data_IF_064436230515
#
_entry.id   IF_064436230515
#
_cell.length_a   1.000
_cell.length_b   1.000
_cell.length_c   1.000
_cell.angle_alpha   90.00
_cell.angle_beta   90.00
_cell.angle_gamma   90.00
#
_symmetry.space_group_name_H-M   'P 1'
#
loop_
_entity.id
_entity.type
_entity.pdbx_description
1 polymer ?
#
# COMPACT_ATOMS: atom_id res chain seq x y z
N UNK A 1 4.03 21.88 -57.46
CA UNK A 1 4.52 22.31 -55.54
C UNK A 1 2.93 22.63 -55.30
N UNK A 2 2.50 21.56 -54.89
CA UNK A 2 0.84 21.32 -54.30
C UNK A 2 1.17 20.28 -53.09
N UNK A 3 1.36 20.98 -52.28
CA UNK A 3 1.55 19.64 -50.67
C UNK A 3 2.07 21.46 -49.75
N UNK A 4 0.89 21.85 -49.01
CA UNK A 4 1.12 22.30 -48.01
C UNK A 4 0.09 23.43 -46.93
N UNK A 5 -1.45 23.49 -48.03
CA UNK A 5 -2.27 24.03 -47.31
C UNK A 5 -3.29 23.39 -46.48
N UNK A 6 -3.04 22.15 -46.20
CA UNK A 6 -4.17 21.30 -45.36
C UNK A 6 -4.24 21.47 -43.83
N UNK A 7 -2.42 21.83 -43.72
CA UNK A 7 -1.89 21.46 -42.27
C UNK A 7 -2.58 22.89 -41.56
N UNK A 8 -2.51 23.81 -42.16
CA UNK A 8 -2.32 25.45 -41.92
C UNK A 8 -3.81 25.40 -41.71
N UNK A 9 -4.54 25.01 -42.40
CA UNK A 9 -6.68 25.36 -42.56
C UNK A 9 -7.24 24.27 -41.18
N UNK A 10 -6.40 23.21 -40.95
CA UNK A 10 -7.01 22.17 -39.56
C UNK A 10 -6.52 22.74 -38.35
N UNK A 11 -5.42 23.97 -38.53
CA UNK A 11 -5.11 24.52 -36.87
C UNK A 11 -5.46 25.55 -36.76
N UNK A 12 -6.19 26.61 -37.93
CA UNK A 12 -6.86 28.02 -37.63
C UNK A 12 -8.08 27.52 -37.66
N UNK A 13 -8.77 26.00 -38.38
CA UNK A 13 -10.15 25.79 -38.33
C UNK A 13 -10.17 25.02 -36.31
N UNK A 14 -9.65 24.65 -35.99
CA UNK A 14 -9.47 24.20 -34.30
C UNK A 14 -9.50 25.06 -33.67
N UNK A 15 -9.05 26.10 -33.68
CA UNK A 15 -8.58 27.43 -32.80
C UNK A 15 -10.69 28.21 -33.21
N UNK A 16 -10.26 28.18 -33.98
CA UNK A 16 -12.08 28.40 -34.71
C UNK A 16 -13.08 28.03 -33.80
N UNK A 17 -12.90 26.46 -34.03
CA UNK A 17 -14.27 26.21 -33.04
C UNK A 17 -14.03 26.03 -31.77
N UNK A 18 -12.74 25.67 -31.10
CA UNK A 18 -12.32 26.05 -29.77
C UNK A 18 -12.83 27.46 -29.23
N UNK A 19 -12.34 28.20 -29.74
CA UNK A 19 -13.17 29.49 -29.49
C UNK A 19 -14.54 29.61 -29.05
N UNK A 20 -15.48 29.38 -30.13
CA UNK A 20 -16.66 29.32 -30.37
C UNK A 20 -17.49 28.74 -29.91
N UNK A 21 -16.66 27.69 -28.96
CA UNK A 21 -17.35 26.35 -28.04
C UNK A 21 -16.62 26.99 -26.76
N UNK A 22 -15.98 27.75 -26.34
CA UNK A 22 -15.48 28.16 -25.53
C UNK A 22 -16.30 29.27 -25.04
N UNK A 23 -16.95 30.44 -26.58
CA UNK A 23 -18.44 31.76 -25.86
C UNK A 23 -19.27 31.58 -25.83
N UNK A 24 -19.82 30.14 -27.05
CA UNK A 24 -21.23 29.33 -26.52
C UNK A 24 -21.19 29.26 -24.73
N UNK A 25 -19.97 28.14 -24.08
CA UNK A 25 -20.07 27.78 -23.18
C UNK A 25 -20.26 28.75 -21.79
N UNK A 26 -20.08 29.92 -22.35
CA UNK A 26 -19.59 31.35 -21.18
C UNK A 26 -21.13 31.93 -21.29
N UNK A 27 -21.95 31.90 -22.73
CA UNK A 27 -23.24 32.12 -22.97
C UNK A 27 -24.39 31.18 -22.34
N UNK A 28 -23.90 30.19 -22.02
CA UNK A 28 -24.58 29.33 -21.00
C UNK A 28 -25.42 28.17 -21.97
N UNK A 29 -25.11 28.78 -23.74
CA UNK A 29 -25.85 28.41 -25.03
C UNK A 29 -24.62 26.48 -25.20
N UNK A 30 -25.43 25.87 -23.93
CA UNK A 30 -24.17 24.43 -23.82
C UNK A 30 -24.89 23.47 -25.02
N UNK A 31 -25.44 23.17 -25.73
CA UNK A 31 -25.94 22.32 -26.52
C UNK A 31 -25.20 22.37 -27.62
N UNK A 32 -25.15 24.01 -28.23
CA UNK A 32 -24.20 24.16 -29.52
C UNK A 32 -22.65 24.72 -29.15
N UNK A 33 -22.57 24.38 -27.78
CA UNK A 33 -21.09 24.79 -27.41
C UNK A 33 -20.37 23.38 -27.30
N UNK A 34 -21.42 22.40 -26.71
CA UNK A 34 -21.01 20.96 -27.38
C UNK A 34 -20.32 20.51 -28.80
N UNK A 35 -21.53 20.79 -29.66
CA UNK A 35 -21.05 20.56 -30.83
C UNK A 35 -20.16 21.32 -31.32
N UNK A 36 -19.86 22.53 -30.94
CA UNK A 36 -18.42 23.07 -31.52
C UNK A 36 -16.85 22.45 -30.58
N UNK A 37 -17.25 21.97 -29.26
CA UNK A 37 -16.09 21.41 -28.86
C UNK A 37 -15.84 20.02 -29.54
N UNK A 38 -16.91 18.86 -29.45
CA UNK A 38 -16.77 18.13 -29.64
C UNK A 38 -16.24 18.11 -31.29
N UNK A 39 -16.41 19.27 -32.71
CA UNK A 39 -15.47 19.25 -33.50
C UNK A 39 -14.42 19.42 -33.33
N UNK A 40 -13.82 20.68 -32.51
CA UNK A 40 -12.90 20.57 -32.33
C UNK A 40 -11.53 19.30 -31.46
N UNK A 41 -11.93 18.91 -30.62
CA UNK A 41 -11.87 17.60 -30.24
C UNK A 41 -11.44 17.22 -31.79
N UNK A 42 -12.31 16.43 -32.50
CA UNK A 42 -11.92 15.86 -33.30
C UNK A 42 -10.78 15.96 -34.43
N UNK A 43 -10.78 17.12 -34.66
CA UNK A 43 -9.46 17.68 -35.35
C UNK A 43 -8.16 17.27 -34.25
N UNK A 44 -8.06 17.56 -32.87
CA UNK A 44 -7.26 17.30 -32.02
C UNK A 44 -7.67 16.85 -30.76
N UNK A 45 -7.64 15.41 -31.14
CA UNK A 45 -8.13 14.05 -29.93
C UNK A 45 -7.54 14.74 -28.75
N UNK A 46 -6.12 14.79 -28.34
CA UNK A 46 -5.17 15.47 -27.52
C UNK A 46 -5.10 16.53 -26.59
N UNK A 47 -5.78 17.72 -27.18
CA UNK A 47 -5.41 18.95 -27.02
C UNK A 47 -6.37 18.78 -25.23
N UNK A 48 -5.72 19.42 -24.70
CA UNK A 48 -6.36 19.23 -23.20
C UNK A 48 -6.80 20.43 -22.71
N UNK A 49 -6.84 21.56 -23.70
CA UNK A 49 -7.84 22.43 -23.40
C UNK A 49 -9.24 22.24 -24.06
N UNK A 50 -9.11 21.59 -25.25
CA UNK A 50 -10.42 21.28 -25.35
C UNK A 50 -11.22 20.19 -24.89
N UNK A 51 -10.74 19.15 -24.50
CA UNK A 51 -11.21 17.89 -24.04
C UNK A 51 -11.55 18.75 -22.40
N UNK A 52 -11.00 19.24 -21.51
CA UNK A 52 -11.16 20.30 -20.20
C UNK A 52 -12.50 21.03 -20.66
N UNK A 53 -12.76 21.60 -21.64
CA UNK A 53 -13.67 22.47 -22.08
C UNK A 53 -15.20 21.24 -22.48
N UNK A 54 -14.56 20.26 -23.22
CA UNK A 54 -15.69 19.57 -23.59
C UNK A 54 -16.03 18.84 -22.21
N UNK A 55 -15.15 18.67 -21.12
CA UNK A 55 -15.92 17.74 -19.90
C UNK A 55 -16.70 18.21 -19.29
N UNK A 56 -16.07 19.58 -19.53
CA UNK A 56 -17.29 21.25 -19.04
C UNK A 56 -18.53 20.58 -18.88
N UNK A 57 -18.60 20.97 -20.32
CA UNK A 57 -19.69 20.86 -21.21
C UNK A 57 -20.59 19.85 -21.09
N UNK A 58 -20.02 18.53 -20.98
CA UNK A 58 -20.73 17.51 -20.93
C UNK A 58 -21.46 17.12 -19.31
N UNK A 59 -20.74 17.61 -18.48
CA UNK A 59 -21.12 17.91 -16.97
C UNK A 59 -22.26 18.51 -16.64
N UNK A 60 -22.20 20.12 -17.32
CA UNK A 60 -23.12 21.13 -17.45
C UNK A 60 -24.74 20.42 -17.83
N UNK A 61 -24.44 19.74 -18.74
CA UNK A 61 -25.12 18.78 -19.93
C UNK A 61 -26.03 17.78 -19.25
N UNK A 62 -25.26 17.59 -17.96
CA UNK A 62 -25.88 15.92 -17.26
C UNK A 62 -25.18 15.18 -18.06
N UNK A 63 -24.15 14.71 -18.92
CA UNK A 63 -23.83 14.17 -19.68
C UNK A 63 -22.64 13.32 -18.81
N UNK A 64 -22.95 13.11 -17.87
CA UNK A 64 -21.73 12.66 -16.51
C UNK A 64 -20.92 11.62 -16.51
N UNK A 65 -21.09 10.48 -17.65
CA UNK A 65 -20.01 9.70 -18.01
C UNK A 65 -19.55 9.56 -18.96
N UNK A 66 -19.74 10.78 -19.70
CA UNK A 66 -18.67 11.70 -20.96
C UNK A 66 -18.00 12.31 -20.47
N UNK A 67 -18.62 12.91 -19.50
CA UNK A 67 -17.54 14.03 -18.28
C UNK A 67 -16.49 13.33 -17.71
N UNK A 68 -16.40 12.55 -17.26
CA UNK A 68 -16.22 11.41 -16.31
C UNK A 68 -15.13 10.79 -16.94
N UNK A 69 -15.49 10.10 -18.49
CA UNK A 69 -14.29 9.71 -19.07
C UNK A 69 -13.05 10.30 -19.80
N UNK A 70 -13.84 11.77 -20.05
CA UNK A 70 -13.27 12.46 -20.43
C UNK A 70 -11.82 13.12 -18.78
N UNK A 71 -12.44 13.31 -18.35
CA UNK A 71 -11.50 13.77 -17.08
C UNK A 71 -10.80 12.42 -16.45
N UNK A 72 -10.92 11.23 -16.48
CA UNK A 72 -10.45 10.16 -16.09
C UNK A 72 -8.81 10.07 -17.35
N UNK A 73 -9.20 10.14 -18.52
CA UNK A 73 -7.90 10.55 -19.26
C UNK A 73 -7.34 11.54 -18.86
N UNK A 74 -7.83 12.85 -18.92
CA UNK A 74 -7.13 13.88 -18.45
C UNK A 74 -6.01 13.41 -17.03
N UNK A 75 -6.42 13.47 -16.43
CA UNK A 75 -5.69 12.68 -14.81
C UNK A 75 -4.65 11.51 -15.23
N UNK A 76 -5.05 10.62 -16.21
CA UNK A 76 -3.98 9.64 -16.43
C UNK A 76 -3.07 10.43 -17.07
N UNK A 77 -3.09 11.49 -17.96
CA UNK A 77 -1.87 12.09 -18.93
C UNK A 77 -1.87 12.81 -17.79
N UNK A 78 -2.18 13.60 -16.97
CA UNK A 78 -1.43 15.13 -16.15
C UNK A 78 -1.86 14.35 -14.77
N UNK A 79 -1.33 14.18 -14.27
CA UNK A 79 -1.40 12.79 -12.80
C UNK A 79 -1.39 14.22 -11.80
N UNK A 80 -0.50 15.31 -12.03
CA UNK A 80 -0.33 16.91 -11.28
C UNK A 80 -1.05 17.64 -11.09
N UNK A 81 -1.74 17.67 -12.02
CA UNK A 81 -2.54 18.64 -12.48
C UNK A 81 -4.15 18.93 -11.42
N UNK A 82 -3.84 19.39 -9.86
CA UNK A 82 -4.97 19.69 -9.55
C UNK A 82 -6.35 19.87 -9.67
N UNK A 83 -6.38 20.72 -10.55
CA UNK A 83 -7.85 21.31 -11.06
C UNK A 83 -8.43 20.18 -11.91
N UNK A 84 -7.88 19.33 -12.43
CA UNK A 84 -8.17 18.05 -13.18
C UNK A 84 -9.07 16.94 -11.81
N UNK A 85 -7.96 17.05 -10.93
CA UNK A 85 -8.89 15.95 -9.58
C UNK A 85 -9.86 16.63 -9.29
N UNK A 86 -10.05 18.03 -9.10
CA UNK A 86 -11.17 18.63 -8.41
C UNK A 86 -12.09 18.19 -9.63
N UNK A 87 -12.06 18.91 -11.08
CA UNK A 87 -13.08 18.54 -11.76
C UNK A 87 -13.73 17.34 -12.19
N UNK A 88 -12.45 15.59 -11.67
CA UNK A 88 -13.38 14.53 -11.53
C UNK A 88 -13.94 14.26 -10.46
N UNK A 89 -13.32 14.73 -9.59
CA UNK A 89 -14.11 14.38 -8.32
C UNK A 89 -15.53 14.84 -7.90
N UNK A 90 -15.50 16.45 -8.63
CA UNK A 90 -16.70 16.78 -8.74
C UNK A 90 -17.72 16.44 -9.80
N UNK A 91 -17.62 15.47 -11.12
CA UNK A 91 -18.07 14.83 -11.63
C UNK A 91 -18.72 13.40 -11.22
N UNK A 92 -17.68 12.74 -10.13
CA UNK A 92 -18.28 11.64 -9.62
C UNK A 92 -19.17 11.75 -8.30
N UNK A 93 -19.05 13.08 -7.44
CA UNK A 93 -20.31 13.48 -6.65
C UNK A 93 -21.41 13.62 -7.59
N UNK A 94 -21.78 14.11 -8.69
CA UNK A 94 -22.85 14.22 -9.39
C UNK A 94 -23.26 13.00 -9.77
N UNK A 95 -22.26 12.05 -10.39
CA UNK A 95 -23.21 10.81 -10.56
C UNK A 95 -23.48 10.14 -9.44
N UNK A 96 -23.41 10.16 -8.03
CA UNK A 96 -23.71 9.80 -7.20
C UNK A 96 -22.73 8.83 -6.63
N UNK A 97 -21.73 9.13 -7.26
CA UNK A 97 -20.12 7.60 -6.65
C UNK A 97 -19.21 8.29 -5.77
N UNK A 98 -19.95 8.71 -4.21
CA UNK A 98 -18.62 9.75 -3.56
C UNK A 98 -17.88 9.01 -2.87
N UNK A 99 -17.61 7.65 -3.15
CA UNK A 99 -16.14 7.20 -2.81
C UNK A 99 -15.29 7.14 -4.04
N UNK A 100 -15.43 7.12 -5.30
CA UNK A 100 -14.84 7.92 -6.59
C UNK A 100 -14.56 8.87 -6.08
N UNK A 101 -14.85 10.08 -6.28
CA UNK A 101 -14.80 11.34 -5.79
C UNK A 101 -13.84 11.82 -4.66
N UNK A 102 -13.79 11.21 -3.71
CA UNK A 102 -12.67 11.17 -2.45
C UNK A 102 -11.49 10.75 -2.80
N UNK A 103 -11.27 9.42 -3.56
CA UNK A 103 -10.13 9.31 -4.10
C UNK A 103 -9.18 10.26 -4.80
N UNK A 104 -10.39 10.71 -5.97
CA UNK A 104 -9.80 11.92 -6.65
C UNK A 104 -9.33 13.41 -6.09
N UNK A 105 -10.71 13.68 -4.93
CA UNK A 105 -10.00 15.11 -4.47
C UNK A 105 -9.28 14.69 -3.13
N UNK A 106 -9.32 13.82 -2.64
CA UNK A 106 -7.54 13.21 -1.93
C UNK A 106 -6.42 13.73 -2.46
N UNK A 107 -6.20 12.95 -3.79
CA UNK A 107 -4.84 13.62 -4.80
C UNK A 107 -5.05 15.01 -4.56
N UNK A 108 -6.23 15.81 -5.05
CA UNK A 108 -6.52 17.24 -5.21
C UNK A 108 -5.34 17.79 -4.13
N UNK A 109 -6.25 17.41 -2.54
CA UNK A 109 -5.55 17.72 -1.47
C UNK A 109 -4.16 17.59 -0.76
N UNK A 110 -3.82 16.60 -1.57
CA UNK A 110 -2.41 16.26 -1.15
C UNK A 110 -1.57 16.77 -2.06
N UNK A 111 -1.73 17.14 -3.17
CA UNK A 111 -0.84 18.13 -4.46
C UNK A 111 -1.08 19.38 -3.94
N UNK A 112 -2.26 20.04 -3.44
CA UNK A 112 -2.44 21.53 -2.58
C UNK A 112 -3.17 21.59 -1.66
N UNK A 113 -1.86 21.44 -0.41
CA UNK A 113 -3.10 21.37 0.83
C UNK A 113 -3.98 22.78 1.13
N UNK A 114 -3.38 23.93 0.98
CA UNK A 114 -4.18 25.02 1.14
C UNK A 114 -5.45 25.05 0.03
N UNK A 115 -5.94 24.19 -1.23
CA UNK A 115 -6.96 24.47 -2.05
C UNK A 115 -8.54 24.39 -1.42
N UNK A 116 -9.17 25.19 -1.29
CA UNK A 116 -10.54 25.45 -0.43
C UNK A 116 -11.29 25.08 -1.18
N UNK A 117 -11.38 25.30 -2.41
CA UNK A 117 -12.73 24.25 -3.53
C UNK A 117 -12.26 22.38 -2.98
N UNK A 118 -11.19 22.41 -3.10
CA UNK A 118 -10.74 20.86 -3.07
C UNK A 118 -11.20 20.41 -1.81
N UNK A 119 -10.82 21.00 -0.82
CA UNK A 119 -11.45 20.27 0.74
C UNK A 119 -13.07 20.64 0.57
N UNK A 120 -13.72 21.87 0.14
CA UNK A 120 -15.04 21.56 -0.32
C UNK A 120 -15.95 20.38 -0.54
N UNK A 121 -15.39 20.33 -2.02
CA UNK A 121 -15.75 19.04 -2.40
C UNK A 121 -15.66 18.04 -1.79
N UNK A 122 -14.35 17.58 -1.07
CA UNK A 122 -14.19 16.28 -0.42
C UNK A 122 -14.74 16.23 0.57
N UNK A 123 -15.39 17.35 1.56
CA UNK A 123 -16.39 17.50 2.26
C UNK A 123 -17.58 17.17 2.31
N UNK A 124 -18.42 17.39 0.89
CA UNK A 124 -19.11 16.64 0.44
C UNK A 124 -19.11 15.83 0.16
N UNK A 125 -18.26 15.06 -0.46
CA UNK A 125 -17.77 13.30 -1.00
C UNK A 125 -17.87 12.19 0.63
N UNK A 126 -17.66 13.45 1.89
CA UNK A 126 -17.68 12.37 2.88
C UNK A 126 -19.29 12.29 3.43
N UNK A 127 -19.62 13.68 3.32
CA UNK A 127 -21.18 13.40 4.27
C UNK A 127 -22.13 12.45 2.76
N UNK A 128 -21.90 12.81 1.91
CA UNK A 128 -22.43 11.77 0.90
C UNK A 128 -22.29 10.41 1.22
N UNK A 129 -21.01 10.19 1.86
CA UNK A 129 -20.63 8.75 1.89
C UNK A 129 -20.60 8.48 3.27
N UNK A 130 -21.34 9.58 3.90
CA UNK A 130 -21.93 9.08 5.65
C UNK A 130 -20.78 9.19 6.01
N UNK A 131 -19.45 10.00 5.93
CA UNK A 131 -18.83 9.92 6.72
C UNK A 131 -18.58 11.79 7.56
N UNK A 132 -19.63 11.62 8.08
CA UNK A 132 -19.80 12.82 8.63
C UNK A 132 -18.83 14.08 9.88
N UNK A 133 -17.41 12.66 10.38
CA UNK A 133 -17.02 13.56 11.04
C UNK A 133 -15.75 13.98 10.19
N UNK A 134 -14.97 13.37 8.92
CA UNK A 134 -14.42 13.49 8.07
C UNK A 134 -14.78 15.10 7.04
N UNK A 135 -16.06 14.50 6.95
CA UNK A 135 -16.85 15.77 6.25
C UNK A 135 -16.82 16.82 6.80
N UNK A 136 -16.72 17.30 8.52
CA UNK A 136 -16.48 18.35 9.05
C UNK A 136 -15.43 18.61 9.14
N UNK A 137 -14.55 17.97 8.61
CA UNK A 137 -12.82 18.45 8.94
C UNK A 137 -12.64 18.98 7.49
N UNK A 138 -13.13 18.47 6.65
CA UNK A 138 -12.66 18.78 5.35
C UNK A 138 -13.61 20.15 4.87
N UNK A 139 -14.45 20.39 5.55
CA UNK A 139 -15.13 21.45 5.37
C UNK A 139 -14.61 22.80 6.21
N UNK A 140 -14.06 22.79 7.51
CA UNK A 140 -13.07 23.22 8.32
C UNK A 140 -12.05 23.51 7.57
N UNK A 141 -11.47 22.99 6.63
CA UNK A 141 -10.20 23.27 5.97
C UNK A 141 -10.53 23.95 4.80
N UNK A 142 -11.58 24.07 4.41
CA UNK A 142 -12.25 24.85 3.45
C UNK A 142 -12.94 26.03 4.14
N UNK A 143 -12.80 26.57 5.07
CA UNK A 143 -13.11 27.85 5.55
C UNK A 143 -15.29 27.60 5.36
N UNK A 144 -15.88 26.43 5.39
CA UNK A 144 -17.24 26.34 5.24
C UNK A 144 -17.93 26.56 6.31
N UNK A 145 -18.31 26.86 7.19
CA UNK A 145 -18.28 27.15 8.92
C UNK A 145 -19.96 26.70 8.96
N UNK A 146 -20.89 27.47 7.82
CA UNK A 146 -22.02 26.68 7.83
C UNK A 146 -22.22 25.15 7.69
N UNK A 147 -21.46 24.82 6.93
CA UNK A 147 -21.31 23.23 6.82
C UNK A 147 -20.63 22.61 7.79
N UNK A 148 -19.42 23.06 8.49
CA UNK A 148 -19.17 22.34 9.81
C UNK A 148 -20.51 22.75 11.25
N UNK A 149 -20.99 23.95 11.48
CA UNK A 149 -22.42 23.84 12.09
C UNK A 149 -23.11 22.82 11.76
N UNK A 150 -23.62 22.09 9.99
CA UNK A 150 -24.44 21.36 10.09
C UNK A 150 -24.37 20.42 10.36
N UNK A 151 -22.73 19.59 10.28
CA UNK A 151 -22.06 18.35 10.98
C UNK A 151 -22.23 18.30 11.92
N UNK A 152 -22.10 18.98 12.82
CA UNK A 152 -22.14 19.42 14.19
C UNK A 152 -23.38 18.98 14.87
N UNK A 153 -24.78 19.43 14.18
CA UNK A 153 -25.75 19.49 14.35
C UNK A 153 -26.03 18.46 14.00
N UNK A 154 -25.75 17.62 12.91
CA UNK A 154 -26.03 15.97 12.28
C UNK A 154 -25.62 14.90 13.38
N UNK A 155 -24.25 15.84 14.05
CA UNK A 155 -23.34 14.73 15.09
C UNK A 155 -24.20 14.75 16.13
N UNK A 156 -24.85 15.70 16.95
CA UNK A 156 -25.62 16.00 18.05
C UNK A 156 -27.18 15.49 18.00
N UNK A 157 -27.76 15.55 16.87
CA UNK A 157 -28.97 14.83 16.42
C UNK A 157 -28.98 13.43 17.01
N UNK A 158 -27.54 12.97 16.24
CA UNK A 158 -27.37 11.21 15.87
C UNK A 158 -27.09 10.93 17.59
N UNK A 159 -26.59 12.31 18.61
CA UNK A 159 -26.03 11.60 20.23
C UNK A 159 -27.29 11.55 21.03
N UNK A 160 -28.42 12.67 20.63
CA UNK A 160 -29.72 13.27 21.46
C UNK A 160 -30.72 11.91 20.73
N UNK A 161 -30.65 11.70 19.70
CA UNK A 161 -32.12 10.80 19.56
C UNK A 161 -32.03 8.90 20.13
N UNK A 162 -30.49 8.97 20.96
CA UNK A 162 -30.47 7.85 21.80
C UNK A 162 -30.84 7.59 22.62
N UNK A 163 -31.73 9.17 23.81
CA UNK A 163 -31.82 8.96 24.97
C UNK A 163 -33.85 8.99 25.16
N UNK A 164 -34.28 8.21 25.73
CA UNK A 164 -35.55 7.83 26.12
C UNK A 164 -36.70 7.16 24.50
N UNK A 165 -36.48 5.79 25.03
CA UNK A 165 -37.69 4.78 24.50
C UNK A 165 -37.24 3.89 25.83
N UNK A 166 -38.23 3.83 26.66
CA UNK A 166 -38.27 2.55 27.80
C UNK A 166 -38.66 1.25 27.29
N UNK A 167 -38.03 0.52 26.05
CA UNK A 167 -38.65 -1.01 25.57
C UNK A 167 -37.25 -1.47 25.02
N UNK A 168 -37.19 -2.59 25.39
CA UNK A 168 -36.32 -4.16 24.89
C UNK A 168 -35.31 -3.38 24.06
N UNK A 169 -33.51 -4.12 24.72
CA UNK A 169 -32.61 -3.31 24.17
C UNK A 169 -33.23 -3.74 22.44
N UNK A 170 -32.60 -3.18 21.41
CA UNK A 170 -32.08 -3.33 19.90
C UNK A 170 -30.90 -4.55 20.06
N UNK A 171 -31.28 -5.94 19.99
CA UNK A 171 -29.85 -6.73 20.68
C UNK A 171 -28.41 -6.48 19.09
N UNK A 172 -29.17 -5.53 18.38
CA UNK A 172 -27.66 -5.68 17.27
C UNK A 172 -27.23 -4.39 16.68
N UNK A 173 -27.33 -3.42 17.58
CA UNK A 173 -26.45 -2.09 17.99
C UNK A 173 -25.10 -2.63 18.84
N UNK A 174 -23.93 -2.69 18.10
CA UNK A 174 -22.80 -2.98 18.81
C UNK A 174 -22.26 -1.97 19.85
N UNK A 175 -22.59 -1.96 21.30
CA UNK A 175 -22.30 -1.44 22.16
C UNK A 175 -20.77 -0.45 21.90
N UNK A 176 -21.13 0.80 22.01
CA UNK A 176 -19.99 1.68 21.96
C UNK A 176 -19.02 1.34 23.46
N UNK A 177 -17.81 0.25 22.97
CA UNK A 177 -17.39 -0.46 24.44
C UNK A 177 -16.83 0.99 25.29
N UNK A 178 -17.02 1.20 26.20
CA UNK A 178 -16.40 1.97 27.53
C UNK A 178 -14.91 1.75 27.66
N UNK A 179 -13.62 2.76 27.38
CA UNK A 179 -12.41 2.56 27.31
C UNK A 179 -12.23 1.12 28.40
N UNK A 180 -12.82 0.56 29.00
CA UNK A 180 -12.62 -0.43 29.79
C UNK A 180 -12.58 -1.80 29.05
N UNK A 181 -14.05 -1.75 28.51
CA UNK A 181 -14.15 -2.75 27.02
C UNK A 181 -13.15 -2.66 25.77
N UNK A 182 -13.05 -1.47 25.66
CA UNK A 182 -12.07 -1.41 24.32
C UNK A 182 -10.60 -1.79 24.92
N UNK A 183 -10.13 -1.51 26.13
CA UNK A 183 -9.19 -1.68 26.66
C UNK A 183 -8.96 -3.46 26.95
N UNK A 184 -9.82 -4.12 27.30
CA UNK A 184 -10.61 -5.13 27.10
C UNK A 184 -10.18 -6.20 25.78
N UNK A 185 -11.16 -5.41 24.80
CA UNK A 185 -11.23 -6.26 23.58
C UNK A 185 -9.72 -5.64 22.49
N UNK A 186 -8.99 -4.72 23.03
CA UNK A 186 -8.08 -4.21 22.20
C UNK A 186 -6.17 -4.87 23.04
N UNK A 187 -6.85 -5.87 24.36
CA UNK A 187 -5.86 -6.77 24.47
C UNK A 187 -5.17 -7.43 23.46
N UNK A 188 -4.14 -7.27 23.01
CA UNK A 188 -3.31 -8.54 22.81
C UNK A 188 -2.83 -9.64 23.34
N UNK A 189 -3.82 -10.04 23.11
CA UNK A 189 -3.79 -11.62 23.91
C UNK A 189 -3.12 -12.65 23.09
N UNK A 190 -1.67 -12.97 23.32
CA UNK A 190 -0.64 -13.99 22.61
C UNK A 190 -0.73 -15.22 23.51
N UNK A 191 -1.17 -16.21 23.09
CA UNK A 191 -0.97 -17.67 23.79
C UNK A 191 0.29 -17.90 23.71
N UNK A 192 0.88 -18.17 25.11
CA UNK A 192 2.01 -18.73 25.55
C UNK A 192 1.61 -20.30 25.02
N UNK A 193 2.98 -20.42 24.88
CA UNK A 193 3.79 -22.23 24.93
C UNK A 193 4.44 -22.05 23.50
N UNK A 194 4.24 -21.37 22.62
CA UNK A 194 4.75 -21.38 21.10
C UNK A 194 5.65 -20.05 20.98
N UNK A 195 6.97 -20.51 20.41
CA UNK A 195 7.96 -19.21 20.38
C UNK A 195 7.60 -18.19 19.35
N UNK A 196 6.75 -18.35 18.36
CA UNK A 196 5.79 -17.47 17.51
C UNK A 196 3.80 -17.61 17.51
N UNK A 197 3.60 -16.85 17.69
CA UNK A 197 2.44 -16.82 17.58
C UNK A 197 1.90 -16.18 16.43
N UNK A 198 0.96 -15.59 15.26
CA UNK A 198 1.04 -14.89 13.95
C UNK A 198 -0.60 -14.63 14.37
N UNK A 199 -0.83 -13.20 14.09
CA UNK A 199 -2.41 -12.81 14.15
C UNK A 199 -2.00 -11.37 12.62
N UNK A 200 -2.81 -10.85 12.44
CA UNK A 200 -3.53 -10.22 11.17
C UNK A 200 -2.24 -8.76 11.59
N UNK A 201 -2.28 -8.49 12.59
CA UNK A 201 -1.62 -7.08 13.37
C UNK A 201 -0.35 -7.25 12.98
N UNK A 202 -0.13 -8.49 13.48
CA UNK A 202 1.68 -8.63 13.48
C UNK A 202 2.06 -10.25 14.34
N UNK A 203 3.01 -10.35 15.04
CA UNK A 203 3.84 -11.08 15.44
C UNK A 203 4.28 -11.09 17.09
N UNK A 204 3.96 -11.91 17.76
CA UNK A 204 4.62 -12.18 18.96
C UNK A 204 5.68 -13.71 19.49
N UNK A 205 6.88 -13.24 19.91
CA UNK A 205 8.06 -13.93 20.07
C UNK A 205 8.01 -13.99 21.60
N UNK A 206 7.69 -15.49 22.02
CA UNK A 206 7.82 -15.37 23.09
C UNK A 206 9.17 -16.10 23.37
N UNK A 207 9.63 -16.44 24.57
CA UNK A 207 11.40 -16.76 24.30
C UNK A 207 11.52 -17.08 26.26
N UNK A 208 12.17 -18.33 26.64
CA UNK A 208 12.39 -18.02 27.86
C UNK A 208 14.15 -17.67 28.09
N UNK A 209 15.44 -18.22 27.19
CA UNK A 209 16.27 -17.80 27.21
C UNK A 209 17.01 -16.88 26.38
N UNK A 210 16.47 -16.88 25.60
CA UNK A 210 16.97 -15.98 24.56
C UNK A 210 16.50 -16.23 22.98
N UNK A 211 16.27 -14.98 22.17
CA UNK A 211 15.87 -15.26 20.61
C UNK A 211 17.08 -14.44 19.72
N UNK A 212 17.12 -14.88 18.67
CA UNK A 212 17.70 -14.24 17.66
C UNK A 212 16.53 -13.30 16.70
N UNK A 213 16.35 -12.36 16.37
CA UNK A 213 15.39 -10.80 16.25
C UNK A 213 16.13 -9.70 14.98
N UNK A 214 15.06 -9.46 14.39
CA UNK A 214 14.92 -8.03 14.33
C UNK A 214 14.22 -7.48 15.08
N UNK A 215 14.28 -5.88 15.14
CA UNK A 215 13.66 -5.39 16.15
C UNK A 215 12.54 -4.46 14.96
N UNK A 216 12.72 -4.51 13.68
CA UNK A 216 12.23 -2.91 12.98
C UNK A 216 10.31 -3.74 12.91
N UNK A 217 9.82 -2.52 13.90
CA UNK A 217 8.25 -3.05 13.88
C UNK A 217 8.17 -2.93 15.60
N UNK A 218 9.16 -2.98 16.45
CA UNK A 218 8.92 -3.57 18.38
C UNK A 218 7.57 -2.30 18.26
N UNK A 219 6.52 -2.74 18.86
CA UNK A 219 5.31 -2.26 19.74
C UNK A 219 5.57 -2.21 21.28
N UNK A 220 5.83 -3.45 21.53
CA UNK A 220 6.21 -3.98 23.37
C UNK A 220 7.30 -5.01 23.34
N UNK A 221 8.20 -4.89 24.52
CA UNK A 221 9.31 -5.42 24.75
C UNK A 221 8.97 -5.80 26.46
N UNK A 222 8.81 -6.92 26.68
CA UNK A 222 8.18 -7.47 28.68
C UNK A 222 8.94 -8.35 28.52
N UNK A 223 9.28 -8.46 29.87
CA UNK A 223 10.46 -9.20 30.42
C UNK A 223 11.70 -8.63 31.16
N UNK A 224 13.00 -9.44 30.88
CA UNK A 224 14.35 -8.81 31.71
C UNK A 224 15.13 -9.15 30.11
N UNK A 225 14.17 -8.68 29.22
CA UNK A 225 15.61 -8.89 27.52
C UNK A 225 16.18 -7.64 27.64
N UNK A 226 17.76 -8.13 27.13
CA UNK A 226 18.77 -7.54 27.17
C UNK A 226 19.23 -7.66 25.27
N UNK A 227 19.25 -6.36 24.46
CA UNK A 227 19.39 -6.44 23.20
C UNK A 227 21.23 -6.59 22.40
N UNK A 228 21.31 -7.35 22.22
CA UNK A 228 23.51 -7.30 21.69
C UNK A 228 23.46 -7.58 20.17
N UNK A 229 23.23 -6.65 19.41
CA UNK A 229 23.62 -6.78 17.87
C UNK A 229 24.57 -7.71 17.58
N UNK A 230 24.03 -8.58 16.45
CA UNK A 230 24.86 -9.86 16.51
C UNK A 230 25.70 -10.17 14.86
N UNK A 231 27.06 -10.53 15.23
CA UNK A 231 27.75 -10.64 13.81
C UNK A 231 27.87 -11.82 13.26
N UNK A 232 28.16 -11.31 12.00
CA UNK A 232 28.17 -13.03 10.62
C UNK A 232 28.94 -13.77 11.59
N UNK A 233 28.66 -14.85 11.28
CA UNK A 233 29.19 -15.97 11.34
C UNK A 233 29.75 -16.96 9.58
N UNK A 234 30.66 -16.90 9.73
CA UNK A 234 31.36 -17.67 8.68
C UNK A 234 32.13 -18.68 8.55
N UNK A 235 32.23 -19.96 8.23
CA UNK A 235 33.16 -21.17 8.76
C UNK A 235 33.03 -21.61 10.03
N UNK A 236 32.05 -21.03 11.05
CA UNK A 236 32.36 -21.33 12.38
C UNK A 236 32.67 -19.93 13.27
N UNK A 237 33.39 -19.10 12.68
CA UNK A 237 33.67 -17.75 12.62
C UNK A 237 33.42 -16.74 12.94
N UNK A 238 33.13 -16.02 13.48
CA UNK A 238 32.59 -14.49 14.04
C UNK A 238 33.26 -13.41 13.07
N UNK A 239 32.46 -13.03 12.52
CA UNK A 239 33.63 -11.60 11.95
C UNK A 239 33.12 -10.44 12.44
N UNK A 240 33.89 -9.40 11.73
CA UNK A 240 33.38 -7.77 12.66
C UNK A 240 32.38 -7.53 11.73
N UNK A 241 31.67 -7.91 11.03
CA UNK A 241 30.62 -7.44 10.12
C UNK A 241 29.28 -8.01 10.89
N UNK A 242 28.42 -6.92 11.48
CA UNK A 242 27.05 -7.06 11.72
C UNK A 242 26.15 -7.71 10.85
N UNK A 243 25.48 -8.76 11.33
CA UNK A 243 24.45 -9.49 10.88
C UNK A 243 22.92 -8.73 10.58
N UNK A 244 22.64 -8.47 8.90
CA UNK A 244 22.03 -7.50 8.54
C UNK A 244 22.33 -5.83 8.59
N UNK A 245 21.75 -4.75 8.46
CA UNK A 245 22.20 -3.51 8.68
C UNK A 245 20.80 -2.62 8.71
N UNK A 246 21.42 -1.25 9.21
CA UNK A 246 20.29 -0.44 9.88
C UNK A 246 18.90 -1.13 10.46
N UNK A 247 17.29 -0.71 9.81
CA UNK A 247 16.55 -1.40 10.69
C UNK A 247 16.54 -2.50 10.72
N UNK A 248 17.37 -3.26 9.56
CA UNK A 248 17.27 -5.02 9.75
C UNK A 248 18.45 -5.79 10.26
N UNK A 249 19.36 -4.96 11.08
CA UNK A 249 19.80 -5.74 12.24
C UNK A 249 19.56 -6.66 13.20
N UNK A 250 20.01 -8.01 13.03
CA UNK A 250 19.99 -8.62 13.96
C UNK A 250 20.30 -8.43 15.18
N UNK A 251 19.41 -8.87 16.24
CA UNK A 251 19.47 -8.54 17.65
C UNK A 251 19.51 -9.75 18.59
N UNK A 252 20.63 -10.52 18.98
CA UNK A 252 20.45 -11.83 19.73
C UNK A 252 19.50 -11.10 21.41
N UNK A 253 18.15 -11.07 21.43
CA UNK A 253 17.57 -11.05 22.87
C UNK A 253 17.94 -11.78 24.16
N UNK A 254 18.48 -11.61 24.90
CA UNK A 254 18.97 -12.22 26.16
C UNK A 254 18.39 -12.11 27.28
N UNK A 255 17.99 -13.24 28.03
CA UNK A 255 17.30 -13.25 28.91
C UNK A 255 15.46 -13.77 28.58
N UNK A 256 14.62 -13.85 29.39
CA UNK A 256 13.40 -14.24 29.64
C UNK A 256 12.27 -12.91 28.59
N UNK A 257 11.49 -13.71 28.31
CA UNK A 257 10.46 -12.07 27.75
C UNK A 257 9.68 -12.30 26.26
N UNK A 258 9.06 -11.33 26.40
CA UNK A 258 7.64 -11.18 24.98
C UNK A 258 7.96 -10.10 24.21
N UNK A 259 8.43 -9.81 22.87
CA UNK A 259 8.22 -9.03 22.09
C UNK A 259 7.31 -8.89 20.88
N UNK A 260 6.59 -7.93 21.13
CA UNK A 260 5.05 -7.70 19.81
C UNK A 260 6.04 -6.96 18.72
N UNK A 261 5.67 -7.14 17.67
CA UNK A 261 6.21 -6.76 16.46
C UNK A 261 4.80 -6.34 15.50
N UNK A 262 4.89 -5.05 15.01
CA UNK A 262 3.55 -5.04 14.13
C UNK A 262 4.05 -5.24 12.77
N UNK A 263 3.10 -5.95 11.87
CA UNK A 263 2.93 -6.20 10.37
C UNK A 263 3.54 -5.67 9.84
N UNK A 264 2.45 -3.79 9.82
CA UNK A 264 2.69 -2.95 8.93
C UNK A 264 3.82 -1.98 9.96
N UNK A 265 4.68 -1.35 9.14
CA UNK A 265 5.74 -0.31 9.89
C UNK A 265 5.46 0.99 9.47
N UNK A 266 4.30 1.44 8.62
CA UNK A 266 3.54 2.60 8.12
C UNK A 266 2.22 2.34 7.39
N UNK A 267 1.01 3.18 7.13
CA UNK A 267 -0.15 3.09 7.19
C UNK A 267 0.22 3.16 5.08
N UNK A 268 0.94 4.10 4.85
CA UNK A 268 1.33 3.52 3.01
C UNK A 268 1.86 2.58 3.10
N UNK A 269 2.35 1.68 3.87
CA UNK A 269 3.22 0.51 3.18
C UNK A 269 2.32 -0.74 3.49
N UNK A 270 2.65 -1.76 2.45
CA UNK A 270 1.45 -2.86 2.57
C UNK A 270 2.26 -3.56 4.10
N UNK A 271 1.23 -4.62 4.68
CA UNK A 271 1.83 -5.32 6.08
C UNK A 271 2.96 -6.39 5.12
N UNK A 272 3.89 -6.61 6.37
CA UNK A 272 4.45 -7.85 6.00
C UNK A 272 4.08 -8.78 6.84
N UNK A 273 3.74 -10.09 5.77
CA UNK A 273 3.47 -11.37 6.38
C UNK A 273 4.63 -12.05 7.18
N UNK A 274 4.00 -12.39 8.01
CA UNK A 274 4.87 -13.51 9.07
C UNK A 274 4.68 -14.95 8.83
N UNK A 275 5.38 -15.88 8.71
CA UNK A 275 5.33 -17.41 8.56
C UNK A 275 6.43 -17.86 9.63
N UNK A 276 5.65 -18.59 10.57
CA UNK A 276 6.76 -19.57 11.96
C UNK A 276 7.16 -20.60 10.82
N UNK A 277 8.04 -20.67 10.45
CA UNK A 277 8.37 -22.61 10.48
C UNK A 277 9.35 -23.13 10.95
N UNK A 278 9.12 -24.70 11.13
CA UNK A 278 9.70 -25.72 12.04
C UNK A 278 10.56 -26.64 11.38
N UNK A 279 11.83 -26.50 11.74
CA UNK A 279 13.23 -26.86 11.07
C UNK A 279 13.31 -28.85 11.98
N UNK A 280 13.67 -29.52 10.99
CA UNK A 280 13.56 -30.60 11.09
C UNK A 280 14.89 -30.96 10.18
N UNK A 281 15.01 -30.15 9.14
CA UNK A 281 16.40 -30.15 8.57
C UNK A 281 16.97 -29.01 8.08
N UNK A 282 18.27 -28.83 8.11
CA UNK A 282 18.71 -27.74 7.13
C UNK A 282 18.42 -26.97 6.49
N UNK A 283 17.99 -25.80 6.56
CA UNK A 283 17.29 -24.98 5.64
C UNK A 283 17.95 -23.13 5.72
N UNK A 284 18.26 -23.04 4.60
CA UNK A 284 19.03 -21.97 3.54
C UNK A 284 18.10 -21.02 3.22
N UNK A 285 18.14 -19.94 3.77
CA UNK A 285 16.92 -18.82 3.46
C UNK A 285 17.41 -17.81 3.85
N UNK A 286 16.97 -16.50 2.52
CA UNK A 286 17.47 -15.22 2.55
C UNK A 286 17.42 -14.37 3.41
N UNK A 287 18.60 -13.89 3.66
CA UNK A 287 18.97 -13.43 4.81
C UNK A 287 17.89 -12.11 5.10
N UNK A 288 17.31 -11.05 4.15
CA UNK A 288 16.36 -10.50 4.45
C UNK A 288 15.31 -11.31 4.40
N UNK A 289 14.82 -12.16 4.17
CA UNK A 289 13.42 -13.20 4.45
C UNK A 289 13.43 -13.88 5.94
N UNK A 290 14.62 -13.76 7.21
CA UNK A 290 14.96 -14.09 8.18
C UNK A 290 14.69 -12.92 8.87
N UNK A 291 13.06 -13.20 10.17
CA UNK A 291 12.75 -12.28 10.85
C UNK A 291 13.61 -12.46 12.59
N UNK A 292 13.69 -13.68 12.82
CA UNK A 292 13.64 -14.26 14.42
C UNK A 292 14.21 -15.89 14.17
N UNK A 293 14.87 -16.40 15.12
CA UNK A 293 15.06 -17.95 15.05
C UNK A 293 15.12 -17.82 16.59
N UNK A 294 15.06 -19.40 17.03
CA UNK A 294 15.74 -19.40 18.08
C UNK A 294 16.55 -19.77 19.17
N UNK A 295 17.18 -19.40 20.21
CA UNK A 295 18.78 -19.95 20.28
C UNK A 295 19.61 -20.65 20.08
N UNK A 296 18.44 -21.67 20.33
CA UNK A 296 18.95 -23.16 20.14
C UNK A 296 19.38 -23.61 18.45
N UNK A 297 18.98 -22.60 17.47
CA UNK A 297 19.48 -23.26 16.12
C UNK A 297 21.01 -22.55 16.08
N UNK A 298 21.60 -23.49 15.60
CA UNK A 298 22.95 -23.09 14.69
C UNK A 298 22.44 -22.49 13.49
N UNK A 299 23.26 -21.48 13.34
CA UNK A 299 23.13 -20.44 12.16
C UNK A 299 24.83 -20.41 11.55
N UNK A 300 24.97 -20.34 10.29
CA UNK A 300 25.94 -20.31 9.57
C UNK A 300 25.74 -18.68 8.07
N UNK A 301 26.33 -17.18 8.19
CA UNK A 301 25.84 -16.71 6.59
C UNK A 301 26.29 -17.24 5.41
N UNK A 302 26.00 -17.11 4.49
CA UNK A 302 26.49 -17.55 3.32
C UNK A 302 26.38 -16.78 2.29
N UNK A 303 27.19 -16.30 0.95
CA UNK A 303 27.01 -15.30 0.12
C UNK A 303 27.13 -16.24 -1.45
N UNK A 304 26.29 -15.98 -2.34
CA UNK A 304 26.45 -16.23 -3.86
C UNK A 304 26.76 -14.74 -4.23
N UNK A 305 28.01 -15.23 -5.12
CA UNK A 305 28.56 -14.13 -5.95
C UNK A 305 27.50 -13.43 -7.28
N UNK A 306 27.15 -12.63 -7.31
CA UNK A 306 26.64 -11.94 -8.14
C UNK A 306 27.39 -12.44 -9.87
N UNK A 307 26.95 -11.98 -11.03
CA UNK A 307 27.80 -11.68 -12.43
C UNK A 307 28.27 -10.27 -12.11
N UNK A 308 27.48 -9.46 -11.64
CA UNK A 308 28.31 -7.85 -11.37
C UNK A 308 28.34 -8.03 -9.63
N UNK A 309 28.78 -6.77 -9.68
CA UNK A 309 29.17 -5.96 -8.04
C UNK A 309 28.19 -5.99 -7.65
N UNK A 310 27.52 -6.24 -6.23
CA UNK A 310 26.50 -5.30 -5.93
C UNK A 310 25.22 -6.25 -5.83
N UNK A 311 25.20 -7.40 -6.30
CA UNK A 311 24.03 -8.35 -6.79
C UNK A 311 24.49 -9.79 -6.01
N UNK A 312 24.96 -9.70 -4.86
CA UNK A 312 25.50 -10.98 -3.87
C UNK A 312 24.00 -11.17 -3.45
N UNK A 313 23.47 -12.37 -3.46
CA UNK A 313 22.97 -13.42 -2.55
C UNK A 313 22.97 -13.95 -1.26
N UNK A 314 22.94 -12.91 -0.18
CA UNK A 314 23.00 -12.79 1.07
C UNK A 314 22.19 -14.33 1.35
N UNK A 315 22.83 -15.20 2.46
CA UNK A 315 22.02 -16.07 2.64
C UNK A 315 22.40 -16.44 4.50
N UNK A 316 21.53 -17.45 5.09
CA UNK A 316 21.52 -17.67 6.46
C UNK A 316 21.28 -19.40 5.61
N UNK A 317 22.19 -20.53 6.67
CA UNK A 317 22.01 -21.77 6.92
C UNK A 317 21.42 -21.63 8.22
N UNK A 318 20.60 -22.37 8.43
CA UNK A 318 20.02 -22.51 9.77
C UNK A 318 19.95 -24.19 10.12
N UNK A 319 20.65 -24.68 11.11
CA UNK A 319 20.69 -26.31 11.96
C UNK A 319 20.03 -26.61 13.03
N UNK A 320 19.72 -27.54 13.11
CA UNK A 320 19.17 -28.30 14.42
C UNK A 320 17.55 -28.06 14.32
N UNK A 321 17.32 -28.41 15.03
CA UNK A 321 15.59 -28.58 15.68
C UNK A 321 14.81 -27.28 16.09
N UNK A 322 14.18 -27.06 15.53
CA UNK A 322 13.83 -25.85 16.35
C UNK A 322 12.73 -24.55 15.43
N UNK A 323 12.43 -23.65 15.66
CA UNK A 323 11.62 -22.69 14.55
C UNK A 323 12.12 -21.41 14.48
N UNK A 324 12.01 -21.23 13.06
CA UNK A 324 12.22 -19.87 12.53
C UNK A 324 10.95 -18.88 12.20
N UNK A 325 11.29 -17.62 11.84
CA UNK A 325 9.76 -16.77 11.80
C UNK A 325 10.68 -16.04 10.23
N UNK A 326 10.24 -16.18 9.20
CA UNK A 326 9.75 -15.72 7.89
C UNK A 326 9.18 -15.06 8.65
N UNK A 327 9.71 -13.39 7.35
CA UNK A 327 8.97 -12.46 7.12
C UNK A 327 9.11 -12.05 5.31
N UNK A 328 8.06 -11.80 4.78
CA UNK A 328 7.36 -11.84 3.15
C UNK A 328 6.92 -10.50 3.05
N UNK A 329 6.89 -9.82 1.89
CA UNK A 329 6.03 -8.92 1.18
C UNK A 329 4.45 -9.43 0.79
N UNK A 330 4.79 -10.63 0.58
CA UNK A 330 3.83 -11.77 -0.38
C UNK A 330 3.46 -13.24 0.47
N UNK A 331 2.47 -14.15 0.10
CA UNK A 331 2.53 -15.33 1.08
C UNK A 331 3.75 -16.33 -0.24
N UNK A 332 4.04 -17.06 0.87
CA UNK A 332 5.10 -18.22 0.37
C UNK A 332 4.76 -19.47 -0.10
N UNK A 333 4.83 -20.18 -1.99
CA UNK A 333 4.45 -21.13 -2.13
C UNK A 333 5.63 -22.01 -2.16
N UNK A 334 5.75 -23.16 -2.35
CA UNK A 334 6.56 -24.12 -2.49
C UNK A 334 6.74 -24.94 -3.80
N UNK A 335 8.27 -24.69 -4.21
CA UNK A 335 8.37 -25.24 -5.47
C UNK A 335 9.30 -26.94 -5.23
N UNK A 336 8.84 -28.22 -5.83
CA UNK A 336 9.77 -29.19 -5.75
C UNK A 336 10.71 -29.20 -6.70
N UNK A 337 11.81 -29.41 -6.73
CA UNK A 337 13.31 -29.77 -7.57
C UNK A 337 13.10 -31.53 -7.43
N UNK A 338 13.17 -32.13 -8.62
CA UNK A 338 13.39 -33.34 -8.55
C UNK A 338 14.96 -33.96 -9.47
N UNK A 339 15.51 -34.77 -9.29
CA UNK A 339 16.73 -35.36 -10.02
C UNK A 339 17.49 -33.74 -11.00
N UNK A 340 17.45 -34.26 -12.21
CA UNK A 340 18.50 -33.31 -12.71
C UNK A 340 17.71 -31.77 -13.11
N UNK A 341 16.45 -32.08 -12.38
CA UNK A 341 15.63 -30.18 -12.76
C UNK A 341 16.28 -29.09 -12.52
N UNK A 342 16.46 -28.26 -13.32
CA UNK A 342 17.03 -26.78 -13.41
C UNK A 342 15.53 -25.66 -12.97
N UNK A 343 15.43 -24.83 -11.58
CA UNK A 343 14.81 -24.11 -11.65
C UNK A 343 15.28 -22.75 -11.41
N UNK A 344 15.04 -21.96 -12.42
CA UNK A 344 15.23 -20.24 -12.65
C UNK A 344 14.24 -19.78 -12.23
N UNK A 345 14.35 -18.76 -11.75
CA UNK A 345 13.65 -17.47 -11.13
C UNK A 345 14.66 -16.17 -11.16
N UNK A 346 13.71 -15.06 -10.68
CA UNK A 346 13.87 -13.53 -10.58
C UNK A 346 14.02 -13.99 -9.14
N UNK A 347 15.59 -13.05 -8.56
CA UNK A 347 16.18 -13.50 -7.78
C UNK A 347 15.42 -12.95 -6.09
N UNK A 348 15.21 -11.40 -6.54
CA UNK A 348 13.66 -11.23 -4.96
C UNK A 348 12.60 -11.98 -4.99
N UNK A 349 12.31 -13.47 -5.97
CA UNK A 349 11.47 -14.41 -5.44
C UNK A 349 11.83 -15.50 -4.29
N UNK A 350 12.96 -15.22 -4.63
CA UNK A 350 13.57 -16.85 -3.71
C UNK A 350 13.41 -16.09 -2.54
N UNK A 351 12.88 -16.70 -1.18
CA UNK A 351 12.59 -16.88 0.20
C UNK A 351 13.90 -17.68 0.46
N UNK A 352 14.19 -18.59 0.25
CA UNK A 352 14.94 -20.07 1.16
C UNK A 352 14.64 -21.45 -0.02
N UNK A 353 15.75 -22.33 0.43
CA UNK A 353 15.25 -23.86 0.32
C UNK A 353 15.59 -24.91 1.11
N UNK A 354 14.98 -26.00 1.27
CA UNK A 354 15.52 -27.52 1.76
C UNK A 354 16.42 -28.20 1.39
N UNK A 355 17.02 -29.09 1.32
CA UNK A 355 17.72 -30.05 0.64
C UNK A 355 18.98 -29.79 -0.07
N UNK A 356 19.81 -30.39 -0.79
CA UNK A 356 20.86 -30.40 -1.24
C UNK A 356 21.13 -29.59 -2.28
N UNK A 357 20.66 -28.05 -2.66
CA UNK A 357 20.09 -27.74 -3.74
C UNK A 357 21.44 -26.41 -3.87
N UNK A 358 22.34 -26.97 -5.12
CA UNK A 358 23.23 -25.84 -5.56
C UNK A 358 22.89 -24.25 -5.87
N UNK A 359 22.74 -23.33 -5.73
CA UNK A 359 22.28 -21.90 -6.25
C UNK A 359 23.80 -21.21 -7.26
N UNK A 360 23.58 -20.73 -8.15
CA UNK A 360 24.11 -20.22 -9.23
C UNK A 360 23.29 -18.42 -9.42
N UNK A 361 23.92 -17.72 -9.24
CA UNK A 361 23.48 -16.73 -9.99
C UNK A 361 23.62 -16.23 -11.25
N UNK A 362 22.61 -15.45 -11.84
CA UNK A 362 22.64 -15.77 -13.29
C UNK A 362 22.19 -14.24 -13.73
N UNK A 363 22.59 -13.57 -14.80
CA UNK A 363 21.95 -12.42 -15.78
C UNK A 363 20.47 -13.19 -16.20
N UNK A 364 19.48 -12.05 -16.26
CA UNK A 364 18.05 -12.73 -16.71
C UNK A 364 17.51 -11.11 -17.56
N UNK A 365 16.35 -11.59 -18.25
CA UNK A 365 15.62 -10.63 -18.81
C UNK A 365 15.63 -9.42 -17.97
N UNK A 366 15.07 -9.46 -16.85
CA UNK A 366 14.33 -8.36 -15.86
C UNK A 366 15.46 -8.59 -14.21
N UNK A 367 16.64 -8.55 -14.81
CA UNK A 367 17.87 -8.34 -13.93
C UNK A 367 18.45 -10.02 -12.99
N UNK A 368 18.80 -9.36 -11.71
CA UNK A 368 19.37 -10.78 -10.82
C UNK A 368 18.17 -12.02 -11.17
N UNK A 369 18.88 -13.42 -11.87
CA UNK A 369 18.26 -14.67 -11.37
C UNK A 369 19.12 -15.28 -10.83
N UNK A 370 18.20 -16.72 -9.76
CA UNK A 370 18.66 -17.44 -9.36
C UNK A 370 18.10 -18.93 -10.22
N UNK A 371 19.59 -19.36 -10.44
CA UNK A 371 19.48 -20.81 -10.69
C UNK A 371 19.36 -22.22 -9.66
N UNK A 372 19.03 -22.77 -9.29
CA UNK A 372 18.58 -23.73 -8.51
C UNK A 372 18.71 -25.03 -9.07
N UNK A 373 19.70 -26.20 -8.45
CA UNK A 373 19.94 -27.37 -9.01
C UNK A 373 20.55 -28.46 -7.66
N UNK A 374 20.04 -29.39 -7.94
CA UNK A 374 19.66 -30.05 -6.93
C UNK A 374 18.46 -31.30 -6.66
N UNK A 375 18.07 -31.15 -5.30
CA UNK A 375 16.40 -32.09 -5.17
C UNK A 375 16.68 -31.32 -3.88
N UNK A 376 15.11 -30.70 -3.45
CA UNK A 376 14.81 -30.45 -2.54
C UNK A 376 13.59 -29.49 -2.64
N UNK A 377 12.86 -28.75 -2.05
CA UNK A 377 11.85 -27.94 -2.01
C UNK A 377 12.12 -26.26 -2.00
N UNK A 378 12.04 -25.36 -2.99
CA UNK A 378 12.28 -24.36 -2.93
C UNK A 378 10.76 -23.21 -2.27
N UNK A 379 11.69 -21.92 -1.74
CA UNK A 379 10.31 -21.44 -1.20
C UNK A 379 10.00 -20.58 -1.72
N UNK A 380 8.76 -19.46 -2.38
CA UNK A 380 9.05 -18.99 -3.61
C UNK A 380 7.71 -17.89 -3.21
N UNK A 381 8.03 -16.33 -3.42
CA UNK A 381 6.94 -15.64 -3.45
C UNK A 381 6.05 -15.92 -4.17
N UNK A 382 4.70 -15.96 -4.05
CA UNK A 382 3.19 -15.89 -4.48
C UNK A 382 3.17 -14.94 -5.36
#
# INVERSE_FOLDING_TARGET
>A
MRADRGFAGDGEQFLELLNRGSDLFAAGELAQAREALEAAVALRPKDPKANSLLGLCYFKLDELDKAAEIYTALVHDNPLDVTLHVNLGLVELKRGRPAAAIRALEVAVNLAPDHRRAHNYLGLAYYENGEIERAREAFLKAGAHAMVEKMEAALRERSEGKEWENGAADPDVEAVPSLSELCESLRLYWPRGAPFAVEAAGVALDFASGIYTRLDGLIVARGNATFEPVRKRYRGELTASSFGTGPRQVFHARGGGQLIIAAQLAPSEPPRLFTPVRLVEDFYVVESCLFAFEERLDFENGRVAGPRSGLDLHLVRLRGEGHALLVTPRSIRTEAIYGNETVRLPMEGLVGWTGPITPRLLEGPAGAWVELTGEGSVLLLA
#
